data_IF_336621333333
#
_entry.id   IF_336621333333
#
_cell.length_a   1.000
_cell.length_b   1.000
_cell.length_c   1.000
_cell.angle_alpha   90.00
_cell.angle_beta   90.00
_cell.angle_gamma   90.00
#
_symmetry.space_group_name_H-M   'P 1'
#
loop_
_entity.id
_entity.type
_entity.pdbx_description
1 polymer ?
#
# COMPACT_ATOMS: atom_id res chain seq x y z
N UNK A 1 -14.28 -8.32 8.43
CA UNK A 1 -12.90 -8.86 9.85
C UNK A 1 -11.92 -8.23 9.47
N UNK A 2 -10.96 -7.74 10.23
CA UNK A 2 -9.54 -6.77 9.98
C UNK A 2 -8.77 -7.70 8.89
N UNK A 3 -7.72 -7.07 8.69
CA UNK A 3 -7.74 -7.47 7.60
C UNK A 3 -5.91 -6.56 7.63
N UNK A 4 -4.48 -7.42 7.09
CA UNK A 4 -3.38 -6.96 7.77
C UNK A 4 -2.46 -7.51 6.70
N UNK A 5 -2.03 -6.73 6.43
CA UNK A 5 -0.50 -6.69 5.43
C UNK A 5 0.62 -6.18 5.06
N UNK A 6 1.63 -6.72 4.73
CA UNK A 6 3.16 -6.53 4.48
C UNK A 6 3.23 -5.22 3.66
N UNK A 7 3.72 -3.90 3.73
CA UNK A 7 3.91 -3.22 2.76
C UNK A 7 5.90 -2.76 2.62
N UNK A 8 6.15 -3.36 1.62
CA UNK A 8 7.65 -3.28 1.47
C UNK A 8 8.20 -1.94 0.99
N UNK A 9 8.46 -1.00 0.88
CA UNK A 9 8.64 0.47 0.21
C UNK A 9 10.33 0.28 0.02
N UNK A 10 10.54 0.44 -1.58
CA UNK A 10 11.50 0.27 -2.13
C UNK A 10 11.84 1.43 -2.52
N UNK A 11 12.83 2.19 -1.98
CA UNK A 11 13.18 3.15 -2.35
C UNK A 11 14.37 3.03 -3.58
N UNK A 12 14.75 4.12 -4.83
CA UNK A 12 15.03 3.84 -5.96
C UNK A 12 15.97 5.19 -6.35
N UNK A 13 17.27 5.63 -7.07
CA UNK A 13 17.44 6.46 -6.87
C UNK A 13 16.92 6.99 -8.46
N UNK A 14 17.63 7.65 -9.22
CA UNK A 14 17.27 8.20 -10.70
C UNK A 14 17.75 6.84 -11.75
N UNK A 15 18.39 6.24 -11.08
CA UNK A 15 18.92 5.06 -11.99
C UNK A 15 17.83 3.61 -12.16
N UNK A 16 17.21 3.96 -11.29
CA UNK A 16 15.99 2.97 -10.59
C UNK A 16 16.71 1.62 -9.75
N UNK A 17 18.06 2.15 -8.95
CA UNK A 17 19.13 1.44 -8.73
C UNK A 17 18.48 1.65 -6.94
N UNK A 18 17.97 0.43 -6.08
CA UNK A 18 17.70 -0.11 -4.50
C UNK A 18 19.17 0.93 -3.83
N UNK A 19 18.09 1.83 -2.89
CA UNK A 19 19.48 2.89 -2.53
C UNK A 19 18.99 2.30 -0.65
N UNK A 20 17.19 2.36 -0.40
CA UNK A 20 16.78 2.22 0.97
C UNK A 20 15.51 0.96 1.11
N UNK A 21 15.41 0.67 2.03
CA UNK A 21 14.03 -0.08 2.12
C UNK A 21 13.67 0.09 3.29
N UNK A 22 11.90 0.42 3.43
CA UNK A 22 11.35 0.83 4.35
C UNK A 22 10.14 -0.20 4.44
N UNK A 23 9.16 -0.91 5.82
CA UNK A 23 8.37 -1.85 5.70
C UNK A 23 7.66 -1.06 7.08
N UNK A 24 6.32 -1.49 6.11
CA UNK A 24 5.14 -1.03 6.85
C UNK A 24 4.21 -1.92 6.85
N UNK A 25 3.19 -1.93 8.30
CA UNK A 25 2.23 -2.85 8.69
C UNK A 25 0.55 -2.20 8.26
N UNK A 26 -0.02 -2.31 7.04
CA UNK A 26 -1.03 -1.95 6.95
C UNK A 26 -2.30 -3.12 7.58
N UNK A 27 -2.78 -2.23 8.40
CA UNK A 27 -4.28 -3.00 8.81
C UNK A 27 -5.24 -1.94 8.58
N UNK A 28 -6.44 -2.88 7.56
CA UNK A 28 -8.04 -2.60 6.95
C UNK A 28 -8.67 -3.08 7.77
N UNK A 29 -9.85 -2.61 8.07
CA UNK A 29 -11.09 -2.81 8.50
C UNK A 29 -11.73 -3.85 7.86
N UNK A 30 -11.52 -4.32 6.42
CA UNK A 30 -11.59 -5.44 6.29
C UNK A 30 -10.58 -6.02 4.75
N UNK A 31 -10.88 -6.92 4.02
CA UNK A 31 -9.82 -7.23 2.94
C UNK A 31 -10.55 -6.40 1.71
N UNK A 32 -11.41 -5.60 1.20
CA UNK A 32 -11.67 -4.92 0.72
C UNK A 32 -11.06 -3.67 0.63
N UNK A 33 -11.24 -3.19 1.75
CA UNK A 33 -10.32 -2.08 2.27
C UNK A 33 -8.71 -2.01 2.24
N UNK A 34 -8.44 -3.34 2.59
CA UNK A 34 -6.90 -3.86 1.84
C UNK A 34 -6.64 -3.68 0.68
N UNK A 35 -7.38 -4.21 -0.10
CA UNK A 35 -7.69 -4.44 -1.43
C UNK A 35 -7.57 -2.75 -2.38
N UNK A 36 -8.51 -2.31 -2.05
CA UNK A 36 -8.31 -0.77 -2.32
C UNK A 36 -7.46 0.01 -2.05
N UNK A 37 -7.07 -0.31 -1.27
CA UNK A 37 -5.22 0.68 -0.66
C UNK A 37 -4.53 0.32 -1.93
N UNK A 38 -4.37 -1.18 -2.00
CA UNK A 38 -2.77 -1.63 -2.64
C UNK A 38 -3.19 -1.32 -4.16
N UNK A 39 -4.48 -1.67 -4.87
CA UNK A 39 -4.64 -1.43 -5.86
C UNK A 39 -4.70 0.06 -6.52
N UNK A 40 -5.36 1.09 -5.69
CA UNK A 40 -5.16 1.99 -5.51
C UNK A 40 -3.32 2.84 -5.81
N UNK A 41 -2.68 2.36 -4.86
CA UNK A 41 -1.15 2.46 -5.39
C UNK A 41 -0.57 1.99 -6.51
N UNK A 42 -1.30 0.96 -6.47
CA UNK A 42 -0.65 0.61 -8.36
C UNK A 42 -1.66 1.82 -9.22
N UNK A 43 -2.62 2.04 -9.65
CA UNK A 43 -3.42 3.18 -10.05
C UNK A 43 -2.58 4.26 -10.07
N UNK A 44 -2.46 4.74 -8.81
CA UNK A 44 -1.62 6.16 -8.65
C UNK A 44 -0.41 5.71 -9.37
N UNK A 45 0.77 4.40 -9.12
CA UNK A 45 2.26 4.28 -10.01
C UNK A 45 1.91 4.63 -11.53
N UNK A 46 0.66 4.40 -12.14
CA UNK A 46 0.60 4.54 -13.70
C UNK A 46 0.18 6.10 -13.90
N UNK A 47 0.50 7.13 -12.95
CA UNK A 47 0.00 8.56 -12.81
C UNK A 47 0.91 9.25 -13.56
N UNK A 48 1.56 9.97 -14.47
CA UNK A 48 2.65 10.46 -15.02
C UNK A 48 3.86 11.28 -14.23
N UNK A 49 2.94 11.66 -12.61
CA UNK A 49 4.05 12.48 -11.89
C UNK A 49 4.13 12.00 -10.96
N UNK A 50 4.13 10.39 -10.85
CA UNK A 50 4.02 9.59 -9.23
C UNK A 50 4.71 9.41 -8.61
N UNK A 51 4.82 9.92 -7.25
CA UNK A 51 5.82 9.32 -6.19
C UNK A 51 6.33 7.62 -6.35
N UNK A 52 4.97 6.90 -6.34
CA UNK A 52 5.57 5.19 -7.35
C UNK A 52 5.48 5.23 -8.17
N UNK A 53 6.63 4.23 -8.46
CA UNK A 53 7.10 3.83 -9.33
C UNK A 53 5.70 2.49 -10.21
N UNK A 54 6.13 1.52 -8.90
CA UNK A 54 4.90 0.49 -8.88
C UNK A 54 4.70 0.09 -8.08
N UNK A 55 3.51 -1.04 -7.83
CA UNK A 55 2.87 -1.77 -7.12
C UNK A 55 2.81 -3.00 -7.32
N UNK A 56 3.49 -4.26 -6.52
CA UNK A 56 3.43 -5.59 -6.71
C UNK A 56 2.83 -6.28 -5.50
N UNK A 57 2.12 -7.12 -6.03
CA UNK A 57 1.86 -8.40 -4.84
C UNK A 57 2.99 -9.79 -5.09
N UNK A 58 3.18 -10.15 -3.98
CA UNK A 58 3.34 -11.61 -3.83
C UNK A 58 2.63 -12.63 -3.70
N UNK A 59 1.76 -12.23 -2.48
CA UNK A 59 0.34 -12.45 -2.15
C UNK A 59 -0.42 -11.36 -1.59
N UNK A 60 -1.58 -11.29 -1.61
CA UNK A 60 -2.57 -10.46 -1.00
C UNK A 60 -1.98 -9.86 0.37
N UNK A 61 -1.15 -10.85 1.42
CA UNK A 61 -0.87 -9.75 2.58
C UNK A 61 0.76 -9.59 1.91
N UNK A 62 1.16 -9.63 1.39
CA UNK A 62 2.98 -9.22 0.96
C UNK A 62 2.31 -8.31 -0.25
N UNK A 63 3.06 -7.32 -0.02
CA UNK A 63 3.41 -6.15 -1.34
C UNK A 63 4.47 -5.24 -1.36
N UNK A 64 5.06 -5.22 -2.09
CA UNK A 64 6.25 -4.55 -2.53
C UNK A 64 5.73 -3.03 -3.88
N UNK A 65 5.76 -1.85 -3.14
CA UNK A 65 6.26 -0.62 -3.70
C UNK A 65 7.40 -0.44 -4.12
N UNK A 66 7.84 0.21 -5.57
CA UNK A 66 8.89 0.82 -6.32
C UNK A 66 8.65 2.13 -5.71
N UNK A 67 9.75 3.10 -5.10
CA UNK A 67 9.28 4.68 -4.90
C UNK A 67 10.25 5.88 -5.01
N UNK A 68 10.29 6.81 -5.38
CA UNK A 68 10.84 8.06 -5.78
C UNK A 68 11.79 8.15 -4.40
N UNK A 69 11.36 7.89 -3.33
CA UNK A 69 11.67 8.72 -2.04
C UNK A 69 11.13 7.95 -0.84
N UNK A 70 12.12 8.30 -0.01
CA UNK A 70 11.70 7.26 1.92
C UNK A 70 10.47 8.11 1.84
N UNK A 71 9.55 7.38 2.62
CA UNK A 71 8.18 7.79 2.97
C UNK A 71 7.42 8.32 1.90
N UNK A 72 7.74 8.35 0.61
CA UNK A 72 6.49 8.22 -0.39
C UNK A 72 4.85 7.65 0.20
N UNK A 73 5.22 6.60 0.57
CA UNK A 73 3.74 5.65 0.79
C UNK A 73 3.13 6.66 2.04
N UNK A 74 3.92 6.63 2.94
CA UNK A 74 3.35 7.26 4.40
C UNK A 74 3.12 8.87 3.86
N UNK A 75 3.37 9.81 2.93
CA UNK A 75 2.84 10.60 2.09
C UNK A 75 1.80 10.46 1.81
N UNK A 76 1.25 9.70 0.72
CA UNK A 76 0.34 9.01 0.35
C UNK A 76 -0.63 8.80 1.26
N UNK A 77 -0.49 8.40 1.98
CA UNK A 77 -1.75 7.94 3.33
C UNK A 77 -1.93 9.12 4.09
N UNK A 78 -1.27 10.21 4.29
CA UNK A 78 -0.83 11.01 4.98
C UNK A 78 -2.03 11.90 4.13
N UNK A 79 -2.21 12.22 2.83
CA UNK A 79 -2.83 12.75 2.16
C UNK A 79 -4.32 12.48 1.63
N UNK A 80 -4.48 11.18 1.99
CA UNK A 80 -5.79 9.93 2.06
C UNK A 80 -6.46 10.60 3.40
N UNK A 81 -5.26 10.85 4.48
CA UNK A 81 -6.12 11.01 6.07
C UNK A 81 -6.82 12.69 5.68
N UNK A 82 -6.01 13.88 5.13
CA UNK A 82 -6.33 14.71 5.06
C UNK A 82 -7.30 15.63 4.18
N UNK A 83 -7.80 14.16 3.45
CA UNK A 83 -9.12 14.01 2.09
C UNK A 83 -8.48 15.14 1.40
N UNK A 84 -6.98 15.25 -0.01
CA UNK A 84 -7.01 15.74 -0.70
C UNK A 84 -6.26 14.81 -1.81
N UNK A 85 -7.62 14.58 -1.92
CA UNK A 85 -7.43 13.69 -3.40
C UNK A 85 -6.78 14.37 -5.03
N UNK A 86 -6.11 15.82 -4.74
CA UNK A 86 -5.89 15.88 -6.28
C UNK A 86 -3.96 15.59 -5.94
N UNK A 87 -3.53 15.19 -4.75
CA UNK A 87 -2.28 15.22 -4.48
C UNK A 87 -2.12 13.63 -4.68
N UNK A 88 -3.25 12.96 -5.10
CA UNK A 88 -3.07 11.38 -5.31
C UNK A 88 -3.74 11.11 -6.72
N UNK A 89 -3.99 12.51 -7.13
CA UNK A 89 -4.52 12.24 -8.49
C UNK A 89 -5.58 11.67 -8.38
N UNK A 90 -6.51 12.02 -7.90
CA UNK A 90 -8.18 11.67 -7.68
C UNK A 90 -7.92 10.29 -7.84
N UNK A 91 -7.49 9.22 -7.21
CA UNK A 91 -7.75 8.04 -7.53
C UNK A 91 -8.24 7.45 -6.32
N UNK A 92 -9.75 7.02 -6.85
CA UNK A 92 -10.87 7.21 -6.45
C UNK A 92 -10.71 5.60 -5.04
N UNK A 93 -9.95 4.42 -5.31
CA UNK A 93 -9.41 3.49 -4.69
C UNK A 93 -8.92 4.23 -3.36
N UNK A 94 -8.20 4.88 -3.44
CA UNK A 94 -7.08 5.10 -2.60
C UNK A 94 -7.86 6.47 -1.46
N UNK A 95 -9.09 7.55 -2.17
CA UNK A 95 -10.09 8.32 -1.32
C UNK A 95 -10.81 7.42 -0.74
N UNK A 96 -11.04 6.37 -0.95
CA UNK A 96 -12.39 5.46 -0.42
C UNK A 96 -11.45 4.74 0.77
N UNK A 97 -10.32 4.36 0.97
CA UNK A 97 -9.43 3.90 2.15
C UNK A 97 -9.79 5.01 3.37
N UNK A 98 -9.62 6.14 3.12
CA UNK A 98 -10.10 7.11 4.14
C UNK A 98 -10.91 6.63 5.57
N UNK A 99 -10.39 6.63 6.65
CA UNK A 99 -10.59 5.63 7.76
C UNK A 99 -10.95 4.64 7.68
N UNK A 100 -10.28 3.93 6.86
CA UNK A 100 -10.56 2.14 6.89
C UNK A 100 -9.27 1.60 6.81
N UNK A 101 -8.20 1.95 6.76
CA UNK A 101 -7.03 1.64 6.74
C UNK A 101 -6.27 2.62 8.09
N UNK A 102 -5.16 1.91 8.33
CA UNK A 102 -4.23 2.56 9.32
C UNK A 102 -2.40 1.87 9.01
N UNK A 103 -1.80 2.77 8.58
CA UNK A 103 -0.47 2.29 8.28
C UNK A 103 0.38 2.83 9.39
N UNK A 104 1.09 1.39 9.90
CA UNK A 104 2.09 1.57 10.73
C UNK A 104 3.77 1.21 10.16
N UNK A 105 4.39 2.27 10.68
CA UNK A 105 5.74 2.06 9.86
C UNK A 105 6.44 0.62 10.95
N UNK A 106 6.96 -0.37 10.16
CA UNK A 106 7.68 -1.24 11.26
C UNK A 106 9.47 -0.76 10.90
N UNK A 107 10.16 -1.54 11.95
CA UNK A 107 11.44 -1.98 12.03
C UNK A 107 11.89 -3.26 11.95
N UNK A 108 12.75 -3.16 11.25
CA UNK A 108 13.66 -4.26 10.62
C UNK A 108 13.40 -5.90 11.79
N UNK A 109 13.87 -5.34 12.82
CA UNK A 109 13.36 -6.10 14.11
C UNK A 109 12.55 -6.75 14.73
N UNK A 110 10.64 -5.99 14.04
CA UNK A 110 10.01 -6.12 14.49
C UNK A 110 9.00 -6.38 13.97
N UNK A 111 8.49 -7.69 13.39
CA UNK A 111 7.89 -8.04 12.25
C UNK A 111 6.70 -9.01 12.76
N UNK A 112 5.90 -8.13 12.62
CA UNK A 112 4.49 -9.13 13.84
C UNK A 112 4.11 -10.52 12.48
N UNK A 113 3.28 -11.63 13.49
CA UNK A 113 2.99 -12.68 12.44
C UNK A 113 1.50 -12.31 12.49
N UNK A 114 1.03 -11.88 11.17
CA UNK A 114 -0.27 -12.00 10.37
C UNK A 114 -0.88 -13.12 10.62
N UNK A 115 -2.19 -12.71 10.89
CA UNK A 115 -2.95 -14.02 11.48
C UNK A 115 -3.16 -15.23 10.02
N UNK A 116 -2.94 -16.61 10.37
CA UNK A 116 -2.55 -17.49 9.43
C UNK A 116 -4.19 -18.33 8.76
N UNK A 117 -5.29 -17.50 9.49
CA UNK A 117 -6.55 -17.56 8.59
C UNK A 117 -7.41 -16.59 8.29
N UNK A 118 -6.55 -15.65 7.79
CA UNK A 118 -6.92 -14.37 6.59
C UNK A 118 -7.15 -14.89 5.23
N UNK A 119 -7.88 -14.73 4.02
CA UNK A 119 -7.75 -15.37 2.58
C UNK A 119 -6.33 -14.34 2.23
N UNK A 120 -5.31 -15.50 1.60
CA UNK A 120 -4.28 -14.42 1.23
C UNK A 120 -4.24 -14.98 -0.58
N UNK A 121 -5.17 -14.89 -1.20
CA UNK A 121 -5.56 -15.08 -2.51
C UNK A 121 -5.04 -14.46 -3.06
N UNK A 122 -5.14 -13.66 -4.01
CA UNK A 122 -4.96 -12.48 -4.71
C UNK A 122 -6.19 -12.19 -6.01
N UNK A 123 -7.13 -13.34 -6.21
CA UNK A 123 -8.34 -13.70 -6.89
C UNK A 123 -9.83 -13.26 -6.16
N UNK A 124 -9.21 -12.70 -4.61
CA UNK A 124 -10.01 -12.47 -3.23
C UNK A 124 -11.30 -11.77 -3.71
N UNK A 125 -11.07 -10.26 -5.03
CA UNK A 125 -11.92 -9.59 -5.78
C UNK A 125 -12.70 -10.55 -6.28
N UNK A 126 -12.88 -11.49 -7.28
CA UNK A 126 -13.40 -12.30 -7.90
C UNK A 126 -14.42 -12.70 -7.45
N UNK A 127 -14.39 -13.45 -6.07
CA UNK A 127 -15.33 -14.41 -5.31
C UNK A 127 -16.53 -13.90 -4.28
N UNK A 128 -16.27 -11.92 -4.66
CA UNK A 128 -17.67 -11.55 -3.76
C UNK A 128 -18.70 -10.86 -4.93
N UNK A 129 -18.57 -11.45 -5.41
CA UNK A 129 -20.39 -11.75 -6.57
C UNK A 129 -21.15 -12.59 -6.33
#
# INVERSE_FOLDING_TARGET
MPYYAYLQEHVVDGAQEPVLQRYYLVTAANAIAASDFFVGLGKYAETKNGRVYSTTAETMEWWNCTVRSAGDIRWIYNEIMAHRPENYNNVEELADCRGKIILCELNIANWPIIPVTQNTSLDYRDHQI
#
